data_IF_759510230371
#
_entry.id   IF_759510230371
#
_cell.length_a   1.000
_cell.length_b   1.000
_cell.length_c   1.000
_cell.angle_alpha   90.00
_cell.angle_beta   90.00
_cell.angle_gamma   90.00
#
_symmetry.space_group_name_H-M   'P 1'
#
loop_
_entity.id
_entity.type
_entity.pdbx_description
1 polymer ?
#
# COMPACT_ATOMS: atom_id res chain seq x y z
N UNK A 1 -0.07 -30.67 4.97
CA UNK A 1 0.34 -29.53 4.60
C UNK A 1 -0.19 -28.88 2.86
N UNK A 2 -1.13 -28.60 3.02
CA UNK A 2 -1.79 -28.29 2.53
C UNK A 2 -1.11 -27.59 0.86
N UNK A 3 -0.90 -28.33 -0.34
CA UNK A 3 -0.67 -27.86 -1.56
C UNK A 3 -0.38 -26.10 -1.74
N UNK A 4 0.56 -25.00 -1.48
CA UNK A 4 0.01 -23.99 -2.36
C UNK A 4 -0.16 -24.08 -3.87
N UNK A 5 -1.32 -24.06 -4.60
CA UNK A 5 -1.78 -23.73 -5.77
C UNK A 5 -2.58 -22.16 -6.40
N UNK A 6 -1.71 -21.83 -7.21
CA UNK A 6 -2.37 -20.95 -7.68
C UNK A 6 -3.15 -20.81 -8.78
N UNK A 7 -3.70 -20.37 -8.71
CA UNK A 7 -5.03 -20.16 -9.74
C UNK A 7 -4.01 -19.97 -10.96
N UNK A 8 -3.30 -19.22 -11.49
CA UNK A 8 -3.48 -18.91 -13.10
C UNK A 8 -1.87 -18.11 -12.43
N UNK A 9 -0.62 -19.19 -13.67
CA UNK A 9 0.68 -19.31 -13.44
C UNK A 9 0.90 -18.42 -14.86
N UNK A 10 2.08 -17.78 -15.02
CA UNK A 10 2.78 -17.41 -15.96
C UNK A 10 4.12 -17.39 -15.34
N UNK A 11 5.16 -17.98 -16.50
CA UNK A 11 6.35 -17.77 -16.18
C UNK A 11 6.73 -16.44 -16.78
N UNK A 12 6.56 -16.18 -17.82
CA UNK A 12 6.93 -15.09 -18.58
C UNK A 12 6.02 -13.97 -18.39
N UNK A 13 5.21 -13.14 -19.53
CA UNK A 13 3.83 -12.70 -19.11
C UNK A 13 2.63 -13.15 -19.34
N UNK A 14 1.74 -12.13 -18.96
CA UNK A 14 0.01 -12.57 -19.19
C UNK A 14 -0.63 -11.33 -19.60
N UNK A 15 -1.23 -11.45 -20.55
CA UNK A 15 -1.80 -10.42 -20.56
C UNK A 15 -3.63 -10.59 -20.68
N UNK A 16 -4.54 -10.21 -19.91
CA UNK A 16 -5.67 -10.58 -19.98
C UNK A 16 -6.93 -8.94 -20.17
N UNK A 17 -7.72 -9.72 -21.81
CA UNK A 17 -8.36 -8.25 -21.94
C UNK A 17 -10.10 -9.25 -21.86
N UNK A 18 -10.88 -7.91 -21.03
CA UNK A 18 -11.90 -8.43 -20.67
C UNK A 18 -12.83 -9.83 -20.36
N UNK A 19 -13.88 -9.61 -20.06
CA UNK A 19 -14.35 -10.83 -19.32
C UNK A 19 -15.13 -10.63 -17.66
N UNK A 20 -15.24 -11.77 -17.22
CA UNK A 20 -15.61 -12.41 -15.96
C UNK A 20 -14.88 -13.64 -15.38
N UNK A 21 -14.44 -12.96 -14.21
CA UNK A 21 -13.67 -14.02 -13.61
C UNK A 21 -13.80 -14.21 -12.25
N UNK A 22 -13.58 -15.35 -11.75
CA UNK A 22 -14.39 -15.97 -10.17
C UNK A 22 -13.27 -16.60 -9.91
N UNK A 23 -12.15 -16.38 -9.13
CA UNK A 23 -11.10 -17.14 -8.78
C UNK A 23 -10.77 -17.35 -7.65
N UNK A 24 -11.10 -18.92 -6.89
CA UNK A 24 -10.59 -19.47 -5.36
C UNK A 24 -9.18 -19.18 -5.80
N UNK A 25 -8.10 -19.63 -4.61
CA UNK A 25 -6.78 -19.92 -5.04
C UNK A 25 -6.21 -20.32 -3.35
N UNK A 26 -5.23 -21.52 -2.76
CA UNK A 26 -4.91 -21.70 -1.38
C UNK A 26 -3.60 -21.47 -1.76
N UNK A 27 -3.25 -20.46 -2.86
CA UNK A 27 -1.40 -19.71 -3.11
C UNK A 27 -2.32 -18.70 -3.40
N UNK A 28 -1.25 -18.16 -4.34
CA UNK A 28 -1.72 -16.61 -5.13
C UNK A 28 -2.93 -16.76 -6.28
N UNK A 29 -3.51 -16.05 -6.56
CA UNK A 29 -4.67 -15.87 -7.19
C UNK A 29 -3.70 -16.02 -8.59
N UNK A 30 -3.24 -15.07 -9.44
CA UNK A 30 -2.65 -14.81 -10.06
C UNK A 30 -0.57 -14.64 -9.62
N UNK A 31 -0.11 -15.43 -10.14
CA UNK A 31 1.60 -15.81 -10.00
C UNK A 31 2.44 -15.48 -11.54
N UNK A 32 2.52 -14.03 -11.37
CA UNK A 32 3.70 -14.24 -12.78
C UNK A 32 5.27 -13.76 -12.23
N UNK A 33 6.13 -14.03 -13.84
CA UNK A 33 6.98 -13.74 -13.28
C UNK A 33 7.29 -12.23 -13.83
N UNK A 34 7.39 -12.00 -15.23
CA UNK A 34 8.05 -10.49 -15.49
C UNK A 34 7.12 -9.44 -16.05
N UNK A 35 5.60 -9.83 -17.09
CA UNK A 35 4.95 -8.53 -16.55
C UNK A 35 3.38 -9.46 -16.84
N UNK A 36 2.30 -8.50 -16.11
CA UNK A 36 0.85 -8.73 -16.35
C UNK A 36 0.65 -7.37 -16.53
N UNK A 37 -0.72 -7.59 -17.55
CA UNK A 37 -1.29 -6.35 -18.04
C UNK A 37 -2.84 -7.17 -18.32
N UNK A 38 -3.61 -6.25 -17.15
CA UNK A 38 -5.13 -6.68 -17.10
C UNK A 38 -6.52 -5.17 -17.67
N UNK A 39 -6.94 -5.49 -18.31
CA UNK A 39 -7.96 -4.61 -18.74
C UNK A 39 -9.03 -5.24 -18.86
N UNK A 40 -9.98 -4.14 -19.21
CA UNK A 40 -11.65 -4.29 -19.38
C UNK A 40 -12.27 -6.03 -18.64
N UNK A 41 -11.94 -5.90 -17.20
CA UNK A 41 -12.61 -7.01 -16.53
C UNK A 41 -13.35 -7.03 -15.66
N UNK A 42 -13.77 -7.46 -15.28
CA UNK A 42 -14.83 -8.15 -14.17
C UNK A 42 -13.91 -9.26 -13.28
N UNK A 43 -13.44 -8.94 -11.43
CA UNK A 43 -13.17 -9.88 -11.06
C UNK A 43 -12.96 -10.13 -9.78
N UNK A 44 -13.76 -11.26 -9.05
CA UNK A 44 -13.88 -11.73 -8.13
C UNK A 44 -12.52 -12.56 -7.54
N UNK A 45 -12.02 -12.20 -6.58
CA UNK A 45 -10.53 -13.01 -6.09
C UNK A 45 -10.53 -13.39 -4.53
N UNK A 46 -10.74 -14.67 -4.23
CA UNK A 46 -10.18 -15.36 -3.07
C UNK A 46 -9.21 -16.00 -2.81
N UNK A 47 -7.86 -15.29 -2.41
CA UNK A 47 -6.78 -16.30 -2.43
C UNK A 47 -6.15 -16.04 -0.64
N UNK A 48 -5.45 -17.36 -0.21
CA UNK A 48 -4.94 -17.40 0.41
C UNK A 48 -3.29 -17.07 0.94
N UNK A 49 -3.15 -16.33 -0.31
CA UNK A 49 -1.44 -16.26 -0.50
C UNK A 49 -2.19 -14.63 -1.38
N UNK A 50 -1.29 -14.18 -2.09
CA UNK A 50 -1.64 -12.90 -2.56
C UNK A 50 -2.74 -12.89 -3.56
N UNK A 51 -3.61 -12.47 -3.80
CA UNK A 51 -4.57 -11.99 -5.00
C UNK A 51 -3.85 -11.98 -5.97
N UNK A 52 -2.93 -10.85 -6.81
CA UNK A 52 -2.70 -10.60 -8.11
C UNK A 52 -0.68 -10.66 -7.83
N UNK A 53 -0.17 -11.31 -8.50
CA UNK A 53 1.13 -11.30 -7.87
C UNK A 53 2.01 -11.41 -9.03
N UNK A 54 2.73 -10.43 -9.73
CA UNK A 54 4.17 -10.12 -10.09
C UNK A 54 5.26 -10.01 -9.71
N UNK A 55 5.91 -10.91 -9.78
CA UNK A 55 7.29 -11.08 -9.08
C UNK A 55 8.78 -11.84 -9.92
N UNK A 56 9.83 -11.14 -9.69
CA UNK A 56 10.76 -11.20 -10.53
C UNK A 56 11.72 -10.69 -9.39
N UNK A 57 12.31 -11.47 -8.77
CA UNK A 57 13.40 -11.10 -7.85
C UNK A 57 14.77 -10.98 -8.41
N UNK A 58 15.23 -11.64 -9.31
CA UNK A 58 16.39 -11.44 -10.48
C UNK A 58 16.82 -10.05 -11.20
N UNK A 59 15.63 -9.44 -11.71
CA UNK A 59 15.82 -8.20 -12.35
C UNK A 59 14.88 -6.73 -12.24
N UNK A 60 15.39 -5.95 -11.97
CA UNK A 60 14.25 -5.24 -11.60
C UNK A 60 13.63 -4.15 -12.60
N UNK A 61 14.13 -4.66 -13.63
CA UNK A 61 13.63 -3.68 -14.97
C UNK A 61 12.29 -4.83 -15.25
N UNK A 62 12.21 -5.83 -14.80
CA UNK A 62 10.68 -6.76 -15.29
C UNK A 62 10.11 -6.76 -13.75
N UNK A 63 8.93 -7.46 -13.49
CA UNK A 63 8.27 -7.53 -12.82
C UNK A 63 7.00 -6.97 -12.74
N UNK A 64 6.62 -6.28 -13.81
CA UNK A 64 6.04 -4.53 -14.45
C UNK A 64 4.16 -5.80 -14.30
N UNK A 65 3.78 -4.30 -13.69
CA UNK A 65 2.14 -4.50 -13.41
C UNK A 65 1.29 -3.60 -14.03
N UNK A 66 0.17 -3.87 -15.04
CA UNK A 66 -1.18 -2.89 -15.49
C UNK A 66 -1.74 -3.06 -15.47
N UNK A 67 -3.01 -1.82 -14.58
CA UNK A 67 -4.16 -2.65 -14.89
C UNK A 67 -5.06 -1.19 -15.02
N UNK A 68 -6.34 -1.38 -15.99
CA UNK A 68 -6.78 -0.02 -16.59
C UNK A 68 -8.23 -0.65 -17.38
N UNK A 69 -9.12 0.23 -16.73
CA UNK A 69 -10.43 -0.12 -16.54
C UNK A 69 -10.91 -1.62 -16.47
N UNK A 70 -10.47 -1.92 -15.22
CA UNK A 70 -10.69 -3.23 -14.34
C UNK A 70 -11.98 -2.57 -13.10
N UNK A 71 -12.68 -3.76 -13.10
CA UNK A 71 -13.87 -3.62 -11.78
C UNK A 71 -13.51 -5.04 -11.12
N UNK A 72 -12.07 -4.96 -9.40
CA UNK A 72 -11.68 -6.01 -9.08
C UNK A 72 -12.61 -5.92 -7.31
N UNK A 73 -13.03 -6.79 -7.06
CA UNK A 73 -13.14 -7.10 -6.12
C UNK A 73 -12.02 -8.33 -5.13
N UNK A 74 -11.72 -8.32 -4.19
CA UNK A 74 -9.94 -9.00 -3.56
C UNK A 74 -10.19 -9.04 -2.18
N UNK A 75 -9.96 -10.38 -1.85
CA UNK A 75 -9.47 -11.04 -0.28
C UNK A 75 -8.27 -11.90 -0.64
N UNK A 76 -7.35 -11.56 -0.40
CA UNK A 76 -5.88 -11.59 0.10
C UNK A 76 -5.54 -12.29 1.79
N UNK A 77 -4.70 -13.46 1.85
CA UNK A 77 -4.20 -13.80 2.86
C UNK A 77 -2.87 -12.83 3.33
N UNK A 78 -2.28 -12.28 1.91
CA UNK A 78 -1.30 -12.07 2.10
C UNK A 78 -1.36 -9.86 1.44
N UNK A 79 -0.99 -10.41 0.31
CA UNK A 79 -1.15 -9.23 -0.44
C UNK A 79 -2.13 -8.92 -1.47
N UNK A 80 -2.85 -7.97 -1.61
CA UNK A 80 -4.21 -7.43 -2.86
C UNK A 80 -3.33 -7.72 -3.88
N UNK A 81 -2.79 -6.81 -4.42
CA UNK A 81 -2.06 -6.09 -5.28
C UNK A 81 -0.09 -6.37 -5.11
N UNK A 82 0.38 -6.69 -5.71
CA UNK A 82 2.26 -6.95 -5.47
C UNK A 82 2.64 -7.14 -7.26
N UNK A 83 3.70 -5.96 -7.30
CA UNK A 83 4.57 -6.12 -8.61
C UNK A 83 5.85 -5.67 -8.12
N UNK A 84 6.31 -6.92 -8.06
CA UNK A 84 8.57 -6.40 -7.50
C UNK A 84 8.71 -5.28 -8.31
N UNK A 85 8.57 -4.54 -9.39
CA UNK A 85 9.08 -3.75 -10.28
C UNK A 85 7.85 -2.65 -10.29
N UNK A 86 7.55 -2.47 -11.32
CA UNK A 86 6.46 -1.19 -11.62
C UNK A 86 5.20 -1.29 -11.48
N UNK A 87 3.97 -0.88 -10.80
CA UNK A 87 2.61 -1.00 -10.35
C UNK A 87 2.30 -0.05 -11.31
N UNK A 88 0.86 0.24 -12.53
CA UNK A 88 0.53 1.22 -13.10
C UNK A 88 -0.85 0.84 -13.23
N UNK A 89 -1.96 1.52 -12.33
CA UNK A 89 -3.01 1.75 -12.09
C UNK A 89 -3.62 2.97 -12.99
N UNK A 90 -4.20 2.69 -14.30
CA UNK A 90 -4.41 3.85 -14.94
C UNK A 90 -6.09 4.35 -14.36
N UNK A 91 -7.18 2.95 -14.52
CA UNK A 91 -8.12 3.37 -14.08
C UNK A 91 -8.86 2.05 -13.68
N UNK A 92 -10.19 2.12 -13.46
CA UNK A 92 -10.88 1.31 -13.17
C UNK A 92 -11.38 1.55 -11.24
N UNK A 93 -11.82 0.14 -10.74
CA UNK A 93 -12.91 -0.02 -10.04
C UNK A 93 -11.89 -1.08 -8.76
N UNK A 94 -11.34 -0.51 -7.81
CA UNK A 94 -10.77 -2.15 -6.75
C UNK A 94 -10.99 -1.56 -5.25
N UNK A 95 -11.76 -2.84 -5.02
CA UNK A 95 -11.93 -3.11 -3.52
C UNK A 95 -11.36 -3.94 -3.04
N UNK A 96 -9.53 -3.53 -2.35
CA UNK A 96 -9.14 -4.80 -1.31
C UNK A 96 -10.11 -5.23 -0.17
N UNK A 97 -11.16 -5.82 -0.05
CA UNK A 97 -11.72 -6.11 1.42
C UNK A 97 -10.58 -6.53 2.92
N UNK A 98 -9.94 -7.56 2.03
CA UNK A 98 -9.11 -7.87 3.28
C UNK A 98 -7.83 -8.59 2.66
N UNK A 99 -6.46 -7.75 3.32
CA UNK A 99 -5.47 -8.44 2.55
C UNK A 99 -4.06 -7.80 4.26
N UNK A 100 -3.14 -8.40 3.83
CA UNK A 100 -1.88 -8.41 4.99
C UNK A 100 -1.63 -6.89 4.77
N UNK A 101 -0.80 -6.45 3.40
CA UNK A 101 -0.49 -5.28 2.74
C UNK A 101 -1.61 -5.28 1.52
N UNK A 102 -2.08 -3.74 1.33
CA UNK A 102 -3.20 -3.93 0.24
C UNK A 102 -2.13 -3.47 -1.52
N UNK A 103 -1.07 -2.76 -1.40
CA UNK A 103 -1.19 -2.79 -2.78
C UNK A 103 0.79 -2.69 -2.67
N UNK A 104 1.55 -3.37 -3.12
CA UNK A 104 2.96 -3.51 -2.82
C UNK A 104 3.77 -3.53 -4.47
N UNK A 105 4.73 -2.85 -4.31
CA UNK A 105 5.80 -2.26 -5.76
C UNK A 105 6.91 -1.48 -5.50
N UNK A 106 7.58 -1.55 -6.18
CA UNK A 106 9.24 -0.71 -6.19
C UNK A 106 8.77 0.81 -6.75
N UNK A 107 8.13 0.29 -7.99
CA UNK A 107 7.27 1.85 -7.87
C UNK A 107 5.43 2.07 -8.58
N UNK A 108 4.99 2.75 -7.73
CA UNK A 108 3.44 2.52 -7.91
C UNK A 108 2.71 4.08 -8.34
N UNK A 109 2.24 4.09 -9.65
CA UNK A 109 1.31 5.28 -9.69
C UNK A 109 -0.12 4.76 -10.25
N UNK A 110 -0.88 5.91 -9.60
CA UNK A 110 -2.18 5.66 -10.03
C UNK A 110 -2.47 7.22 -10.58
N UNK A 111 -3.10 6.95 -11.61
CA UNK A 111 -3.67 7.66 -13.21
C UNK A 111 -4.52 8.03 -12.49
N UNK A 112 -5.25 6.94 -12.40
CA UNK A 112 -7.10 7.39 -11.78
C UNK A 112 -7.59 6.40 -11.26
N UNK A 113 -9.02 5.93 -11.17
CA UNK A 113 -9.97 5.02 -10.74
C UNK A 113 -10.14 4.91 -9.17
N UNK A 114 -11.33 4.25 -8.93
CA UNK A 114 -11.38 4.22 -7.11
C UNK A 114 -11.39 3.14 -6.63
N UNK A 115 -10.27 3.08 -5.33
CA UNK A 115 -9.38 2.03 -5.05
C UNK A 115 -9.96 2.43 -3.65
N UNK A 116 -10.27 1.33 -3.00
CA UNK A 116 -10.28 1.15 -1.87
C UNK A 116 -9.80 0.23 -1.04
N UNK A 117 -8.62 0.09 -0.19
CA UNK A 117 -7.88 -0.67 0.73
C UNK A 117 -8.37 -0.88 1.95
N UNK A 118 -8.58 -1.94 2.58
CA UNK A 118 -9.11 -2.49 3.89
C UNK A 118 -7.15 -3.53 4.45
N UNK A 119 -6.10 -3.18 5.17
CA UNK A 119 -5.21 -4.03 5.28
C UNK A 119 -4.79 -3.82 6.22
N UNK A 120 -4.19 -5.00 6.91
CA UNK A 120 -3.33 -4.79 8.32
C UNK A 120 -2.52 -4.99 8.52
N UNK A 121 -1.57 -4.53 7.84
CA UNK A 121 -0.62 -3.93 7.87
C UNK A 121 -0.73 -2.51 6.73
N UNK A 122 0.51 -2.58 5.85
CA UNK A 122 0.48 -1.54 5.01
C UNK A 122 -0.94 -1.19 4.22
N UNK A 123 -1.59 -0.50 4.02
CA UNK A 123 -2.37 -0.05 2.95
C UNK A 123 -1.60 0.07 1.66
N UNK A 124 -0.25 0.76 1.38
CA UNK A 124 0.29 1.21 0.09
C UNK A 124 1.60 0.74 0.66
N UNK A 125 2.75 0.07 0.08
CA UNK A 125 3.77 -0.17 0.25
C UNK A 125 4.72 0.11 -1.30
N UNK A 126 5.46 0.90 -0.96
CA UNK A 126 5.89 1.54 -2.30
C UNK A 126 7.49 1.01 -1.56
N UNK A 127 8.24 -0.25 -2.06
CA UNK A 127 9.49 -0.56 -1.28
C UNK A 127 10.11 -1.99 -2.53
N UNK A 128 11.20 -2.02 -2.17
CA UNK A 128 11.84 -3.19 -2.89
C UNK A 128 13.37 -3.54 -2.34
N UNK A 129 13.99 -4.41 -1.97
CA UNK A 129 15.16 -5.02 -1.54
C UNK A 129 16.60 -4.57 -2.13
N UNK A 130 15.67 -4.41 -3.51
CA UNK A 130 17.12 -4.80 -4.51
C UNK A 130 17.19 -3.15 -4.84
N UNK A 131 16.45 -2.36 -4.70
CA UNK A 131 16.54 -1.30 -5.42
C UNK A 131 16.97 -0.06 -4.43
N UNK A 132 17.82 1.51 -5.30
CA UNK A 132 18.21 2.55 -4.11
C UNK A 132 16.44 3.12 -3.64
N UNK A 133 16.99 4.01 -2.71
CA UNK A 133 16.00 4.79 -2.70
C UNK A 133 15.55 5.53 -3.68
N UNK A 134 16.35 5.97 -4.08
CA UNK A 134 15.73 6.87 -5.56
C UNK A 134 15.02 6.28 -6.50
N UNK A 135 14.83 5.22 -6.31
CA UNK A 135 14.16 4.21 -7.04
C UNK A 135 13.06 3.85 -6.73
N UNK A 136 12.53 3.86 -5.52
CA UNK A 136 11.13 3.48 -4.87
C UNK A 136 10.56 4.58 -4.68
N UNK A 137 9.20 4.52 -5.52
CA UNK A 137 8.43 5.54 -5.10
C UNK A 137 7.02 5.52 -5.23
N UNK A 138 5.83 6.10 -3.95
CA UNK A 138 4.33 5.64 -4.53
C UNK A 138 4.05 7.58 -5.51
N UNK A 139 3.33 7.61 -6.23
CA UNK A 139 2.83 8.57 -7.27
C UNK A 139 1.08 8.40 -7.11
N UNK A 140 0.78 9.78 -7.16
CA UNK A 140 -0.77 9.69 -7.22
C UNK A 140 -0.80 10.95 -8.17
N UNK A 141 -1.85 10.81 -9.50
CA UNK A 141 -1.85 12.41 -10.25
C UNK A 141 -3.41 12.04 -10.53
N UNK A 142 -4.19 10.97 -9.88
CA UNK A 142 -5.71 11.31 -9.93
C UNK A 142 -6.38 10.22 -9.43
N UNK A 143 -7.54 10.25 -9.19
CA UNK A 143 -8.50 9.02 -8.95
C UNK A 143 -8.88 9.48 -7.73
N UNK A 144 -9.59 8.56 -7.30
CA UNK A 144 -9.39 8.33 -5.09
C UNK A 144 -9.29 7.21 -5.05
N UNK A 145 -8.75 7.48 -3.94
CA UNK A 145 -7.54 6.23 -2.88
C UNK A 145 -8.59 6.58 -1.49
N UNK A 146 -8.96 5.62 -0.75
CA UNK A 146 -9.80 5.00 0.33
C UNK A 146 -8.41 4.13 1.12
N UNK A 147 -7.28 4.38 2.06
CA UNK A 147 -7.31 3.26 2.48
C UNK A 147 -7.41 3.31 4.16
N UNK A 148 -7.84 2.07 4.43
CA UNK A 148 -7.90 1.80 5.94
C UNK A 148 -7.02 0.94 6.61
N UNK A 149 -6.17 1.45 7.74
CA UNK A 149 -5.18 0.00 7.87
C UNK A 149 -5.36 -0.20 9.37
N UNK A 150 -5.12 -1.46 10.20
CA UNK A 150 -5.24 -1.93 10.88
C UNK A 150 -4.24 -0.77 12.28
N UNK A 151 -4.49 -1.77 13.43
CA UNK A 151 -4.05 -1.25 14.96
C UNK A 151 -2.89 -1.87 14.87
N UNK A 152 -1.55 -1.23 15.32
CA UNK A 152 -0.07 -1.32 15.56
C UNK A 152 0.66 -0.44 14.87
N UNK A 153 1.80 -0.70 14.11
CA UNK A 153 2.86 -0.26 13.81
C UNK A 153 2.78 -0.36 11.98
N UNK A 154 1.75 0.10 11.61
CA UNK A 154 1.28 0.35 10.21
C UNK A 154 0.79 1.85 9.60
N UNK A 155 1.06 1.88 8.25
CA UNK A 155 1.20 2.99 7.32
C UNK A 155 -0.07 3.06 6.29
N UNK A 156 -0.69 4.11 6.63
CA UNK A 156 -1.93 4.12 5.03
C UNK A 156 -0.77 4.14 4.13
N UNK A 157 0.39 4.52 3.68
CA UNK A 157 1.24 4.81 2.57
C UNK A 157 2.42 4.64 3.47
N UNK A 158 3.29 3.79 3.12
CA UNK A 158 4.78 3.59 3.05
C UNK A 158 5.79 4.10 2.31
N UNK A 159 6.85 4.38 2.32
CA UNK A 159 7.41 4.41 0.70
C UNK A 159 9.18 4.27 1.27
N UNK A 160 9.81 3.42 1.33
CA UNK A 160 11.09 3.28 0.82
C UNK A 160 12.04 4.13 0.15
N UNK A 161 11.25 5.38 -0.44
CA UNK A 161 11.43 6.54 -1.38
C UNK A 161 10.74 7.12 -1.51
N UNK A 162 10.72 8.13 -2.70
CA UNK A 162 9.57 9.33 -2.75
C UNK A 162 8.37 8.86 -2.88
N UNK A 163 7.26 9.99 -2.33
CA UNK A 163 6.03 10.58 -2.47
C UNK A 163 5.50 11.58 -3.10
N UNK A 164 4.48 11.04 -4.49
CA UNK A 164 4.35 12.54 -5.00
C UNK A 164 3.07 12.18 -4.99
N UNK A 165 2.12 13.51 -5.15
CA UNK A 165 0.73 13.65 -5.03
C UNK A 165 0.63 14.62 -5.58
N UNK A 166 0.01 15.20 -7.28
CA UNK A 166 -0.13 16.00 -8.38
C UNK A 166 -1.79 16.14 -8.44
N UNK A 167 -2.45 15.21 -7.79
CA UNK A 167 -3.95 15.54 -7.99
C UNK A 167 -4.78 14.23 -7.16
N UNK A 168 -6.09 14.10 -7.41
CA UNK A 168 -7.03 13.17 -7.00
C UNK A 168 -7.10 13.46 -5.50
N UNK A 169 -8.13 12.43 -5.06
CA UNK A 169 -8.41 12.51 -3.46
C UNK A 169 -7.80 11.27 -3.01
N UNK A 170 -6.95 11.35 -2.00
CA UNK A 170 -6.67 10.33 -0.76
C UNK A 170 -7.63 10.69 0.66
N UNK A 171 -8.09 9.40 1.04
CA UNK A 171 -8.71 9.60 2.51
C UNK A 171 -7.78 7.76 3.04
N UNK A 172 -7.18 8.62 4.46
CA UNK A 172 -6.19 7.81 5.02
C UNK A 172 -6.83 7.89 6.33
N UNK A 173 -7.13 6.52 6.55
CA UNK A 173 -7.70 6.24 8.03
C UNK A 173 -6.51 5.31 8.89
N UNK A 174 -5.82 5.24 9.84
CA UNK A 174 -5.54 4.57 10.74
C UNK A 174 -4.29 5.27 11.72
N UNK A 175 -3.23 5.12 12.60
CA UNK A 175 -2.69 5.42 13.34
C UNK A 175 -1.57 6.39 12.48
N UNK A 176 -1.10 6.00 11.57
CA UNK A 176 0.08 6.41 10.79
C UNK A 176 -0.70 6.99 9.21
N UNK A 177 -0.30 8.02 8.70
CA UNK A 177 -0.88 8.38 7.40
C UNK A 177 0.07 8.13 6.38
N UNK A 178 1.70 8.26 6.63
CA UNK A 178 2.87 8.56 6.29
C UNK A 178 3.84 8.22 6.39
N UNK A 179 4.23 7.23 6.24
CA UNK A 179 5.74 6.34 6.46
C UNK A 179 6.56 6.87 5.02
N UNK A 180 8.04 7.52 4.96
CA UNK A 180 8.83 7.56 3.78
C UNK A 180 10.29 8.09 4.38
N UNK A 181 11.14 7.28 3.13
CA UNK A 181 12.41 7.62 3.80
C UNK A 181 13.17 8.69 2.41
N UNK A 182 12.63 8.87 1.54
CA UNK A 182 12.85 10.44 0.56
C UNK A 182 12.05 11.68 0.62
N UNK A 183 11.46 12.01 -0.17
CA UNK A 183 11.09 13.18 -0.39
C UNK A 183 9.62 13.32 -0.80
N UNK A 184 8.65 13.73 -0.10
CA UNK A 184 7.39 14.05 -0.39
C UNK A 184 6.85 15.16 -1.17
N UNK A 185 6.25 15.18 -2.29
CA UNK A 185 5.74 16.30 -3.06
C UNK A 185 4.32 17.05 -3.05
N UNK A 186 3.62 17.69 -2.62
CA UNK A 186 2.35 17.44 -2.30
C UNK A 186 2.03 18.99 -3.77
N UNK A 187 1.42 18.94 -4.70
CA UNK A 187 1.17 20.00 -5.40
C UNK A 187 -0.57 19.96 -6.19
N UNK A 188 -0.90 19.22 -5.63
CA UNK A 188 -2.72 18.88 -6.33
C UNK A 188 -3.38 18.08 -5.71
N UNK A 189 -4.84 17.83 -5.40
CA UNK A 189 -5.70 16.69 -5.15
C UNK A 189 -5.97 17.48 -4.20
N UNK A 190 -6.25 16.49 -2.98
CA UNK A 190 -7.09 16.55 -2.03
C UNK A 190 -6.36 15.35 -0.89
N UNK A 191 -6.06 15.88 0.40
CA UNK A 191 -5.80 14.68 1.37
C UNK A 191 -6.40 14.92 2.30
N UNK A 192 -6.80 13.70 3.18
CA UNK A 192 -7.53 13.84 4.55
C UNK A 192 -7.13 12.69 5.33
N UNK A 193 -6.76 12.51 6.53
CA UNK A 193 -5.96 11.41 7.72
C UNK A 193 -6.81 11.75 8.90
N UNK A 194 -7.73 10.61 8.88
CA UNK A 194 -9.20 10.45 10.16
C UNK A 194 -10.10 11.59 10.17
N UNK A 195 -9.90 12.02 8.77
CA UNK A 195 -11.04 13.15 8.29
C UNK A 195 -10.93 14.72 8.21
N UNK A 196 -9.37 14.65 8.73
CA UNK A 196 -9.05 16.21 8.68
C UNK A 196 -7.93 16.24 7.81
N UNK A 197 -8.68 17.84 7.16
CA UNK A 197 -7.77 17.72 5.75
C UNK A 197 -6.19 18.48 5.75
N UNK A 198 -5.30 17.41 4.87
CA UNK A 198 -3.87 17.87 4.87
C UNK A 198 -3.42 19.04 4.06
N UNK A 199 -2.81 20.12 4.53
CA UNK A 199 -2.17 21.02 3.57
C UNK A 199 -0.56 20.36 3.11
N UNK A 200 -0.13 19.56 3.64
CA UNK A 200 1.77 18.86 3.36
C UNK A 200 1.30 17.94 3.63
N UNK A 201 2.26 17.13 2.91
CA UNK A 201 2.14 15.01 3.53
C UNK A 201 3.71 15.19 3.66
N UNK A 202 3.04 14.74 5.46
CA UNK A 202 4.36 14.68 6.80
C UNK A 202 4.87 13.09 6.66
N UNK A 203 6.14 12.82 7.28
CA UNK A 203 6.45 11.68 7.64
C UNK A 203 5.54 11.48 9.54
N UNK A 204 5.02 10.78 9.23
CA UNK A 204 3.99 10.57 10.46
C UNK A 204 5.35 9.99 12.33
N UNK A 205 6.27 9.17 11.96
CA UNK A 205 7.30 8.79 12.22
C UNK A 205 8.55 10.31 12.76
N UNK A 206 8.11 11.21 12.38
CA UNK A 206 8.70 12.12 12.96
C UNK A 206 7.71 13.06 13.61
N UNK A 207 6.16 12.80 14.10
CA UNK A 207 5.43 13.49 14.95
C UNK A 207 5.72 12.68 16.31
N UNK A 208 6.97 12.81 17.34
CA UNK A 208 6.47 12.30 18.65
C UNK A 208 5.32 12.29 19.17
N UNK A 209 5.09 11.57 20.42
CA UNK A 209 4.23 11.49 20.84
C UNK A 209 3.60 13.00 21.52
N UNK A 210 2.12 13.68 21.31
CA UNK A 210 1.67 14.79 21.67
C UNK A 210 2.18 15.60 22.93
N UNK A 211 2.66 16.05 23.14
CA UNK A 211 3.46 16.65 24.22
C UNK A 211 1.73 17.01 25.54
N UNK A 212 1.96 15.87 26.71
CA UNK A 212 1.39 15.91 27.65
C UNK A 212 1.87 16.74 28.14
N UNK A 213 1.36 18.26 28.35
CA UNK A 213 1.43 19.09 28.82
C UNK A 213 0.69 19.68 30.47
N UNK A 214 0.84 18.00 30.94
CA UNK A 214 0.34 17.58 32.37
C UNK A 214 1.80 18.12 33.10
N UNK A 215 1.83 19.35 33.53
CA UNK A 215 2.59 19.44 34.50
C UNK A 215 2.92 18.72 35.84
N UNK A 216 4.11 17.53 35.64
CA UNK A 216 4.35 17.10 37.03
C UNK A 216 4.78 18.42 38.04
N UNK A 217 4.24 19.04 38.73
CA UNK A 217 5.01 19.54 39.95
C UNK A 217 5.59 18.50 40.58
N UNK A 218 7.02 18.87 40.34
CA UNK A 218 8.10 18.08 41.36
C UNK A 218 8.31 18.79 42.59
N UNK A 219 6.94 18.85 43.85
CA UNK A 219 7.15 18.82 44.70
C UNK A 219 8.37 18.47 46.00
N UNK A 220 9.21 19.67 45.70
CA UNK A 220 10.65 19.37 46.91
C UNK A 220 10.37 19.08 48.36
N UNK A 221 10.77 18.35 48.69
CA UNK A 221 11.17 18.38 50.07
C UNK A 221 10.88 17.20 51.12
N UNK A 222 11.89 16.62 51.27
CA UNK A 222 12.01 15.53 52.31
C UNK A 222 13.54 15.52 53.24
N UNK A 223 13.51 16.25 54.18
CA UNK A 223 14.96 16.52 54.80
C UNK A 223 15.68 15.76 55.43
N UNK A 224 16.60 14.97 55.48
CA UNK A 224 17.68 14.04 55.92
C UNK A 224 17.21 13.58 57.32
N UNK A 225 17.06 12.46 57.99
CA UNK A 225 16.92 11.69 59.12
C UNK A 225 17.93 11.53 59.79
N UNK A 226 18.60 12.44 60.67
CA UNK A 226 19.67 11.63 61.61
C UNK A 226 19.74 10.15 62.27
N UNK A 227 20.85 9.43 62.29
CA UNK A 227 20.93 8.09 62.98
C UNK A 227 21.42 8.46 64.55
N UNK A 228 21.14 7.76 65.17
CA UNK A 228 21.07 7.26 66.31
C UNK A 228 21.30 5.89 66.44
#
# INVERSE_FOLDING_TARGET
>A
MLKKNNGIKANDTLHITGGTYHITANGNAFNVNDELNITHTNMSIDAKDDAVKVDNDENLLVGNMFLSDNTFTIKAGDDGIHASSNLLIESGTYVIENSTEGIEGRTITIQGGDIKVYASDDGVNAANANASQDEISFTMNGGNLFVEVGEGDTDCIDSNGNITVTGGTIHLVGQSGYDFDGNAVYTGGEITINGEKQSEIKNSMMMGPPNDDRGFNHQEGIPPHDRK
#
